data_IF_544079004500
#
_entry.id   IF_544079004500
#
_cell.length_a   1.000
_cell.length_b   1.000
_cell.length_c   1.000
_cell.angle_alpha   90.00
_cell.angle_beta   90.00
_cell.angle_gamma   90.00
#
_symmetry.space_group_name_H-M   'P 1'
#
loop_
_entity.id
_entity.type
_entity.pdbx_description
1 polymer ?
#
# COMPACT_ATOMS: atom_id res chain seq x y z
N UNK A 1 40.49 -4.11 -29.19
CA UNK A 1 39.97 -4.36 -28.06
C UNK A 1 39.09 -3.73 -27.34
N UNK A 2 39.43 -2.63 -27.22
CA UNK A 2 38.16 -1.36 -26.33
C UNK A 2 36.82 -1.52 -27.72
N UNK A 3 36.73 -2.08 -28.27
CA UNK A 3 35.39 -1.62 -28.86
C UNK A 3 34.07 -3.01 -28.46
N UNK A 4 34.80 -4.47 -28.15
CA UNK A 4 33.77 -5.23 -27.62
C UNK A 4 32.99 -5.19 -26.40
N UNK A 5 34.31 -4.46 -25.58
CA UNK A 5 33.87 -4.11 -24.19
C UNK A 5 32.64 -2.81 -23.91
N UNK A 6 32.76 -2.01 -24.72
CA UNK A 6 31.80 -1.22 -25.00
C UNK A 6 30.27 -1.55 -25.31
N UNK A 7 30.68 -2.43 -26.20
CA UNK A 7 29.55 -3.35 -27.21
C UNK A 7 28.81 -4.16 -25.60
N UNK A 8 29.31 -4.70 -24.75
CA UNK A 8 28.77 -5.56 -24.32
C UNK A 8 27.77 -4.38 -22.85
N UNK A 9 28.92 -3.66 -22.66
CA UNK A 9 28.17 -3.03 -21.34
C UNK A 9 26.60 -2.15 -22.05
N UNK A 10 26.42 -1.66 -23.03
CA UNK A 10 25.71 -1.26 -24.27
C UNK A 10 24.61 -2.37 -23.77
N UNK A 11 24.80 -3.46 -24.44
CA UNK A 11 24.27 -4.90 -24.05
C UNK A 11 23.92 -5.08 -22.96
N UNK A 12 24.43 -4.73 -21.76
CA UNK A 12 24.08 -5.16 -20.32
C UNK A 12 22.54 -4.34 -19.90
N UNK A 13 23.21 -2.70 -19.87
CA UNK A 13 22.31 -1.70 -20.27
C UNK A 13 20.87 -1.92 -20.45
N UNK A 14 20.91 -1.97 -21.83
CA UNK A 14 19.62 -2.52 -22.76
C UNK A 14 18.63 -3.46 -21.93
N UNK A 15 19.71 -4.45 -21.85
CA UNK A 15 18.77 -5.60 -21.05
C UNK A 15 18.41 -5.44 -19.69
N UNK A 16 19.19 -4.66 -18.76
CA UNK A 16 18.75 -4.31 -17.87
C UNK A 16 17.79 -3.49 -17.80
N UNK A 17 17.77 -2.44 -19.00
CA UNK A 17 16.64 -1.34 -19.01
C UNK A 17 15.22 -2.41 -19.42
N UNK A 18 15.62 -3.84 -19.91
CA UNK A 18 14.45 -3.99 -20.66
C UNK A 18 13.99 -5.42 -19.53
N UNK A 19 14.29 -5.96 -18.85
CA UNK A 19 13.81 -6.58 -17.11
C UNK A 19 13.43 -5.55 -16.46
N UNK A 20 13.36 -4.45 -16.41
CA UNK A 20 13.53 -3.74 -15.38
C UNK A 20 11.89 -2.69 -15.94
N UNK A 21 12.11 -2.89 -17.42
CA UNK A 21 10.46 -2.17 -17.67
C UNK A 21 9.60 -3.38 -17.51
N UNK A 22 9.89 -4.30 -17.73
CA UNK A 22 8.88 -5.57 -18.00
C UNK A 22 8.41 -5.75 -16.10
N UNK A 23 9.40 -6.07 -15.25
CA UNK A 23 8.92 -5.63 -13.69
C UNK A 23 8.17 -4.61 -13.57
N UNK A 24 8.65 -3.51 -14.09
CA UNK A 24 8.20 -2.57 -13.88
C UNK A 24 6.51 -2.42 -14.69
N UNK A 25 6.02 -3.21 -15.21
CA UNK A 25 5.06 -3.04 -15.58
C UNK A 25 3.89 -4.28 -15.28
N UNK A 26 4.82 -5.51 -15.00
CA UNK A 26 4.32 -6.03 -14.22
C UNK A 26 3.52 -5.56 -12.72
N UNK A 27 4.25 -5.28 -12.07
CA UNK A 27 4.27 -4.86 -10.52
C UNK A 27 3.14 -3.61 -10.72
N UNK A 28 3.70 -2.42 -11.73
CA UNK A 28 2.18 -1.85 -12.24
C UNK A 28 1.18 -2.04 -12.39
N UNK A 29 0.75 -2.96 -12.94
CA UNK A 29 -0.36 -3.63 -13.35
C UNK A 29 -0.81 -4.61 -11.87
N UNK A 30 -0.17 -5.02 -11.56
CA UNK A 30 -0.56 -5.51 -9.60
C UNK A 30 -1.14 -4.42 -9.04
N UNK A 31 -0.20 -3.20 -8.72
CA UNK A 31 -0.46 -2.30 -8.33
C UNK A 31 -1.69 -1.03 -8.51
N UNK A 32 -2.19 -1.46 -9.83
CA UNK A 32 -3.25 -0.75 -10.16
C UNK A 32 -4.27 -1.33 -10.20
N UNK A 33 -4.40 -2.93 -10.31
CA UNK A 33 -5.43 -3.69 -10.00
C UNK A 33 -5.86 -3.35 -8.29
N UNK A 34 -4.86 -3.80 -7.59
CA UNK A 34 -5.30 -3.55 -5.93
C UNK A 34 -5.60 -2.07 -6.13
N UNK A 35 -4.76 -1.45 -6.45
CA UNK A 35 -5.45 0.35 -6.06
C UNK A 35 -7.01 -0.06 -6.86
N UNK A 36 -7.50 -0.28 -7.79
CA UNK A 36 -8.88 -0.27 -8.35
C UNK A 36 -9.54 -1.12 -7.47
N UNK A 37 -9.32 -2.65 -6.97
CA UNK A 37 -10.08 -3.06 -6.17
C UNK A 37 -10.24 -2.44 -4.70
N UNK A 38 -9.11 -1.41 -4.17
CA UNK A 38 -9.48 -0.94 -2.88
C UNK A 38 -10.34 0.33 -3.57
N UNK A 39 -10.54 0.80 -4.24
CA UNK A 39 -11.56 2.32 -4.86
C UNK A 39 -12.97 1.39 -4.74
N UNK A 40 -12.91 0.62 -5.96
CA UNK A 40 -14.27 -0.20 -6.32
C UNK A 40 -14.34 -0.66 -4.65
N UNK A 41 -14.08 -1.12 -3.64
CA UNK A 41 -14.62 -1.53 -2.61
C UNK A 41 -14.69 -0.51 -1.80
N UNK A 42 -14.54 0.52 -1.63
CA UNK A 42 -14.68 1.64 -0.92
C UNK A 42 -16.07 2.61 -1.57
N UNK A 43 -16.17 2.49 -2.25
CA UNK A 43 -17.22 2.64 -3.29
C UNK A 43 -18.67 1.56 -2.92
N UNK A 44 -18.27 0.48 -3.30
CA UNK A 44 -19.40 -0.08 -2.86
C UNK A 44 -19.74 -0.13 -1.31
N UNK A 45 -18.83 -0.10 -0.24
CA UNK A 45 -19.12 0.03 0.99
C UNK A 45 -19.48 1.61 1.11
N UNK A 46 -19.19 2.50 0.82
CA UNK A 46 -20.18 3.90 0.75
C UNK A 46 -21.87 3.26 0.32
N UNK A 47 -21.98 2.84 -0.99
CA UNK A 47 -23.74 2.05 -1.86
C UNK A 47 -23.57 1.05 -0.42
N UNK A 48 -23.38 0.52 0.24
CA UNK A 48 -24.39 -0.42 1.10
C UNK A 48 -24.07 0.28 2.59
N UNK A 49 -23.88 1.58 2.37
CA UNK A 49 -24.18 2.34 4.36
C UNK A 49 -24.99 3.22 3.17
N UNK A 50 -25.44 3.48 2.19
CA UNK A 50 -26.83 3.98 1.94
C UNK A 50 -27.79 3.24 1.78
N UNK A 51 -27.84 1.99 1.22
CA UNK A 51 -28.51 0.95 0.74
C UNK A 51 -29.40 0.70 2.66
N UNK A 52 -28.23 0.73 3.54
CA UNK A 52 -28.42 -0.07 5.22
C UNK A 52 -29.51 1.29 5.52
N UNK A 53 -28.68 2.47 5.52
CA UNK A 53 -29.56 3.67 5.48
C UNK A 53 -31.17 3.67 5.39
N UNK A 54 -31.47 3.33 4.25
CA UNK A 54 -32.28 3.68 3.89
C UNK A 54 -33.47 2.37 4.13
N UNK A 55 -33.12 1.34 4.49
CA UNK A 55 -33.67 0.22 4.49
C UNK A 55 -34.24 0.61 6.08
N UNK A 56 -33.31 1.45 6.53
CA UNK A 56 -33.74 1.61 8.24
C UNK A 56 -35.09 2.66 8.24
N UNK A 57 -34.14 3.47 7.15
CA UNK A 57 -35.14 4.91 7.15
C UNK A 57 -36.94 4.28 7.23
N UNK A 58 -37.03 3.05 6.83
CA UNK A 58 -38.56 2.91 6.61
C UNK A 58 -39.24 2.23 7.53
N UNK A 59 -38.17 2.02 8.52
CA UNK A 59 -39.11 1.72 9.94
C UNK A 59 -38.87 2.93 11.13
N UNK A 60 -37.57 3.80 10.83
CA UNK A 60 -37.26 4.65 11.47
C UNK A 60 -37.30 6.25 10.96
N UNK A 61 -36.90 7.48 11.66
CA UNK A 61 -36.69 8.78 11.14
C UNK A 61 -35.09 8.62 10.02
N UNK A 62 -35.08 9.32 9.12
CA UNK A 62 -33.78 9.40 8.27
C UNK A 62 -32.42 10.07 9.13
N UNK A 63 -32.33 11.04 10.07
CA UNK A 63 -31.51 11.14 10.80
C UNK A 63 -31.12 9.96 12.09
N UNK A 64 -32.07 9.52 12.59
CA UNK A 64 -31.69 7.94 13.43
C UNK A 64 -31.34 7.21 12.68
N UNK A 65 -31.75 6.75 11.26
CA UNK A 65 -31.13 5.64 10.42
C UNK A 65 -29.19 5.75 10.05
N UNK A 66 -29.00 7.10 9.32
CA UNK A 66 -27.80 7.40 9.60
C UNK A 66 -26.97 7.31 10.68
N UNK A 67 -27.38 8.02 11.27
CA UNK A 67 -26.79 8.10 13.32
C UNK A 67 -26.09 6.39 13.70
N UNK A 68 -27.19 5.67 13.13
CA UNK A 68 -26.72 4.25 13.97
C UNK A 68 -25.66 3.35 12.56
N UNK A 69 -25.87 4.27 11.29
CA UNK A 69 -24.79 3.39 10.21
C UNK A 69 -23.43 4.01 10.70
N UNK A 70 -23.81 5.63 10.93
CA UNK A 70 -22.34 5.90 11.36
C UNK A 70 -21.43 5.25 12.14
N UNK A 71 -22.58 5.22 13.66
CA UNK A 71 -22.11 4.26 14.81
C UNK A 71 -21.16 3.11 14.64
N UNK A 72 -22.29 2.04 13.51
CA UNK A 72 -21.16 1.02 13.34
C UNK A 72 -19.80 1.29 12.42
N UNK A 73 -19.76 2.21 11.31
CA UNK A 73 -18.60 2.58 11.22
C UNK A 73 -17.67 3.15 12.03
N UNK A 74 -18.03 3.87 13.28
CA UNK A 74 -17.02 4.35 14.39
C UNK A 74 -15.76 3.40 14.79
N UNK A 75 -17.53 2.66 14.94
CA UNK A 75 -17.17 1.14 15.71
C UNK A 75 -16.29 0.38 14.79
N UNK A 76 -16.10 0.14 13.58
CA UNK A 76 -15.47 -0.61 12.71
C UNK A 76 -13.93 0.12 12.25
N UNK A 77 -13.92 1.91 12.37
CA UNK A 77 -12.60 2.56 12.20
C UNK A 77 -12.16 1.89 14.00
N UNK A 78 -12.22 2.27 14.72
CA UNK A 78 -12.30 2.14 16.25
C UNK A 78 -11.04 0.74 16.05
N UNK A 79 -11.97 -0.39 15.66
CA UNK A 79 -11.17 -1.77 15.18
C UNK A 79 -10.62 -1.87 14.45
N UNK A 80 -10.36 -1.17 13.57
CA UNK A 80 -9.20 -0.82 12.29
C UNK A 80 -8.08 -0.41 12.83
N UNK A 81 -8.24 0.57 13.36
CA UNK A 81 -6.93 1.60 13.87
C UNK A 81 -6.48 0.78 14.83
N UNK A 82 -7.20 0.12 15.82
CA UNK A 82 -6.46 -0.82 16.74
C UNK A 82 -5.53 -2.30 15.98
N UNK A 83 -6.28 -2.47 15.18
CA UNK A 83 -5.42 -3.80 14.73
C UNK A 83 -4.35 -3.01 13.58
N UNK A 84 -4.46 -2.15 13.05
CA UNK A 84 -3.68 -1.95 12.30
C UNK A 84 -2.14 -1.30 13.34
N UNK A 85 -2.31 -0.25 14.25
CA UNK A 85 -0.90 -0.42 15.46
C UNK A 85 -0.71 -1.18 15.75
N UNK A 86 -1.17 -2.40 16.08
CA UNK A 86 -0.75 -3.85 16.60
C UNK A 86 0.03 -4.23 15.39
N UNK A 87 -0.42 -4.50 14.56
CA UNK A 87 0.72 -4.91 13.10
C UNK A 87 1.81 -4.33 13.51
N UNK A 88 1.68 -2.88 13.24
CA UNK A 88 2.98 -2.19 12.67
C UNK A 88 3.65 -2.03 14.08
N UNK A 89 3.22 -1.77 15.15
CA UNK A 89 4.12 -2.62 16.19
C UNK A 89 5.00 -3.84 16.32
N UNK A 90 4.41 -4.58 16.01
CA UNK A 90 4.93 -6.08 15.62
C UNK A 90 6.43 -5.38 14.16
N UNK A 91 6.01 -5.09 13.54
CA UNK A 91 6.91 -4.85 12.29
C UNK A 91 8.02 -3.96 13.01
N UNK A 92 7.89 -2.95 13.60
CA UNK A 92 9.03 -2.07 14.59
C UNK A 92 9.81 -2.90 15.19
N UNK A 93 9.25 -4.15 15.74
CA UNK A 93 9.93 -5.52 16.51
C UNK A 93 11.43 -6.29 16.30
N UNK A 94 11.17 -6.17 14.97
CA UNK A 94 12.73 -6.92 14.06
C UNK A 94 13.66 -5.64 14.10
N UNK A 95 14.52 -6.37 15.33
CA UNK A 95 15.96 -6.02 15.66
C UNK A 95 17.19 -5.90 14.56
N UNK A 96 17.23 -6.83 13.75
CA UNK A 96 17.81 -7.22 12.61
C UNK A 96 17.82 -6.22 11.51
N UNK A 97 17.04 -5.56 11.41
CA UNK A 97 17.07 -4.77 10.36
C UNK A 97 16.71 -3.17 10.57
N UNK A 98 17.02 -2.77 11.78
CA UNK A 98 17.55 -1.48 12.28
C UNK A 98 19.40 -1.36 11.79
N UNK A 99 19.74 -2.38 12.75
CA UNK A 99 21.27 -2.75 12.46
C UNK A 99 21.82 -2.66 11.77
N UNK A 100 21.30 -3.33 10.22
CA UNK A 100 21.63 -3.05 8.99
C UNK A 100 21.87 -1.75 8.23
N UNK A 101 20.51 -1.29 8.66
CA UNK A 101 20.44 0.15 7.94
C UNK A 101 21.13 1.13 8.74
N UNK A 102 21.71 1.10 9.97
CA UNK A 102 22.75 1.76 10.42
C UNK A 102 24.10 1.47 10.21
N UNK A 103 24.76 0.45 10.12
CA UNK A 103 25.54 0.11 9.17
C UNK A 103 26.11 0.75 7.76
N UNK A 104 24.73 0.81 6.90
CA UNK A 104 24.73 0.83 5.75
C UNK A 104 24.77 2.70 5.69
N UNK A 105 24.43 3.41 6.42
CA UNK A 105 24.24 4.53 6.75
C UNK A 105 25.66 5.16 6.96
N UNK A 106 26.42 4.23 8.22
CA UNK A 106 27.73 4.80 8.17
C UNK A 106 28.71 3.76 7.24
N UNK A 107 28.58 2.98 6.65
CA UNK A 107 29.43 3.06 5.28
C UNK A 107 28.95 4.01 4.09
N UNK A 108 28.35 4.63 3.90
CA UNK A 108 28.10 5.11 2.64
C UNK A 108 28.53 6.89 3.56
N UNK A 109 28.68 7.21 4.67
CA UNK A 109 29.14 8.30 5.44
C UNK A 109 30.14 8.42 5.28
N UNK A 110 30.75 7.18 5.01
CA UNK A 110 32.68 6.97 5.31
C UNK A 110 33.23 6.68 4.15
N UNK A 111 32.04 6.92 3.09
CA UNK A 111 32.80 6.78 1.93
C UNK A 111 32.84 8.23 1.08
N UNK A 112 32.19 8.71 1.69
CA UNK A 112 31.84 10.64 1.39
C UNK A 112 32.83 11.42 2.01
N UNK A 113 33.36 10.99 2.69
CA UNK A 113 34.48 11.84 3.70
C UNK A 113 36.02 11.14 3.18
#
# INVERSE_FOLDING_TARGET
MTGELSTLFRKEVELAKTEAREELSQAGGAAAMLGGAALAGWLALVMLSFALAWVLDQALNTALSFAIVGVVWAFAAFILQRSGRSRMSRLRGLPETRETIKEDVEWAKAQTS
#
